data_IF_211943347972
#
_entry.id   IF_211943347972
#
_cell.length_a   1.000
_cell.length_b   1.000
_cell.length_c   1.000
_cell.angle_alpha   90.00
_cell.angle_beta   90.00
_cell.angle_gamma   90.00
#
_symmetry.space_group_name_H-M   'P 1'
#
loop_
_entity.id
_entity.type
_entity.pdbx_description
1 polymer ?
#
# COMPACT_ATOMS: atom_id res chain seq x y z
N UNK A 1 -8.81 -47.02 4.67
CA UNK A 1 -7.45 -46.38 4.16
C UNK A 1 -8.04 -44.65 3.63
N UNK A 2 -7.63 -44.05 4.72
CA UNK A 2 -8.11 -42.44 4.12
C UNK A 2 -6.37 -41.67 3.89
N UNK A 3 -6.29 -41.30 2.41
CA UNK A 3 -5.75 -40.52 2.21
C UNK A 3 -5.82 -39.34 3.12
N UNK A 4 -5.24 -38.58 3.67
CA UNK A 4 -4.93 -37.24 4.00
C UNK A 4 -4.18 -36.68 2.55
N UNK A 5 -4.92 -35.86 2.27
CA UNK A 5 -4.78 -34.73 1.13
C UNK A 5 -3.75 -33.74 2.21
N UNK A 6 -2.56 -33.54 2.41
CA UNK A 6 -1.78 -32.41 2.91
C UNK A 6 -1.74 -31.35 1.81
N UNK A 7 -2.80 -30.58 2.20
CA UNK A 7 -2.67 -29.28 1.66
C UNK A 7 -1.43 -28.18 2.36
N UNK A 8 -0.63 -27.45 1.15
CA UNK A 8 0.72 -27.13 2.01
C UNK A 8 0.28 -25.91 2.87
N UNK A 9 0.21 -25.61 3.80
CA UNK A 9 0.18 -24.42 4.59
C UNK A 9 1.59 -23.45 4.27
N UNK A 10 0.73 -22.50 3.50
CA UNK A 10 1.18 -21.31 2.98
C UNK A 10 0.77 -20.37 3.94
N UNK A 11 1.48 -20.12 5.19
CA UNK A 11 0.91 -19.30 6.00
C UNK A 11 2.34 -18.67 6.83
N UNK A 12 3.04 -18.07 5.34
CA UNK A 12 4.07 -17.15 6.32
C UNK A 12 2.92 -15.84 6.67
N UNK A 13 3.49 -15.34 8.17
CA UNK A 13 3.19 -14.35 8.62
C UNK A 13 2.92 -12.65 7.73
N UNK A 14 3.10 -12.57 7.07
CA UNK A 14 3.56 -11.71 5.98
C UNK A 14 1.96 -11.89 4.76
N UNK A 15 1.69 -13.04 4.61
CA UNK A 15 0.54 -13.87 3.76
C UNK A 15 -0.23 -13.30 4.80
N UNK A 16 -0.35 -13.42 6.01
CA UNK A 16 -1.43 -13.21 7.30
C UNK A 16 -1.80 -11.60 7.16
N UNK A 17 -1.18 -10.61 7.31
CA UNK A 17 -1.78 -9.03 7.10
C UNK A 17 -1.95 -8.45 5.81
N UNK A 18 -1.45 -9.40 4.62
CA UNK A 18 -1.89 -9.01 3.39
C UNK A 18 -3.25 -9.15 3.15
N UNK A 19 -3.43 -10.61 3.71
CA UNK A 19 -4.71 -10.88 4.17
C UNK A 19 -5.85 -10.33 4.82
N UNK A 20 -5.27 -9.99 5.54
CA UNK A 20 -5.93 -9.05 6.48
C UNK A 20 -6.05 -7.84 6.23
N UNK A 21 -5.31 -6.75 5.30
CA UNK A 21 -5.43 -5.80 4.71
C UNK A 21 -6.47 -5.90 3.43
N UNK A 22 -6.27 -6.96 2.09
CA UNK A 22 -7.45 -7.54 1.09
C UNK A 22 -8.72 -7.39 2.13
N UNK A 23 -8.83 -8.27 3.16
CA UNK A 23 -10.35 -8.17 3.69
C UNK A 23 -11.08 -6.80 4.24
N UNK A 24 -10.64 -5.94 4.22
CA UNK A 24 -11.34 -4.29 4.21
C UNK A 24 -11.59 -3.48 2.91
N UNK A 25 -12.63 -2.41 3.19
CA UNK A 25 -12.85 -1.70 2.27
C UNK A 25 -11.97 -0.60 1.87
N UNK A 26 -10.23 -0.52 2.25
CA UNK A 26 -9.64 0.27 2.20
C UNK A 26 -9.00 0.54 0.72
N UNK A 27 -9.50 -0.15 -0.07
CA UNK A 27 -8.89 -0.04 -1.62
C UNK A 27 -9.63 1.20 -3.04
N UNK A 28 -8.64 1.44 -3.55
CA UNK A 28 -8.88 2.59 -4.26
C UNK A 28 -8.33 2.24 -5.57
N UNK A 29 -8.18 3.22 -6.33
CA UNK A 29 -6.93 3.69 -7.64
C UNK A 29 -6.24 4.62 -7.72
N UNK A 30 -5.45 4.41 -8.70
CA UNK A 30 -4.67 5.89 -9.12
C UNK A 30 -4.31 6.17 -10.53
N UNK A 31 -3.66 7.44 -10.69
CA UNK A 31 -3.45 7.58 -12.13
C UNK A 31 -2.03 8.80 -11.97
N UNK A 32 -1.44 8.11 -13.06
CA UNK A 32 -0.02 8.56 -13.13
C UNK A 32 -0.82 9.70 -13.92
N UNK A 33 0.07 11.22 -13.29
CA UNK A 33 -0.94 12.63 -13.80
C UNK A 33 0.51 13.57 -14.27
N UNK A 34 0.37 14.73 -14.85
CA UNK A 34 1.47 15.49 -14.73
C UNK A 34 1.10 16.53 -13.75
N UNK A 35 2.88 17.01 -13.26
CA UNK A 35 2.24 18.01 -12.10
C UNK A 35 1.87 19.29 -13.03
N UNK A 36 0.89 20.06 -12.12
CA UNK A 36 0.93 21.42 -12.34
C UNK A 36 1.57 22.28 -12.73
N UNK A 37 3.06 22.04 -12.91
CA UNK A 37 3.97 22.81 -13.20
C UNK A 37 4.69 21.89 -14.15
N UNK A 38 4.86 22.86 -15.06
CA UNK A 38 5.25 22.86 -16.58
C UNK A 38 6.66 21.90 -16.16
N UNK A 39 7.26 20.83 -17.40
CA UNK A 39 8.20 20.26 -16.80
C UNK A 39 8.10 18.83 -15.29
N UNK A 40 7.50 19.05 -14.60
CA UNK A 40 7.68 18.35 -13.24
C UNK A 40 7.40 17.16 -13.56
N UNK A 41 7.83 16.27 -12.64
CA UNK A 41 7.50 14.94 -12.39
C UNK A 41 5.84 14.79 -12.14
N UNK A 42 5.52 13.30 -12.89
CA UNK A 42 4.47 12.75 -12.65
C UNK A 42 3.84 12.64 -11.15
N UNK A 43 2.60 12.98 -10.84
CA UNK A 43 2.36 12.62 -8.94
C UNK A 43 1.14 11.47 -9.78
N UNK A 44 1.26 10.59 -8.59
CA UNK A 44 0.23 9.23 -8.23
C UNK A 44 -0.72 10.29 -7.78
N UNK A 45 -1.86 10.12 -8.70
CA UNK A 45 -3.05 11.18 -8.25
C UNK A 45 -4.24 9.72 -7.85
N UNK A 46 -4.93 9.72 -6.39
CA UNK A 46 -5.72 8.52 -6.23
C UNK A 46 -7.32 8.94 -6.56
N UNK A 47 -7.77 8.04 -7.03
CA UNK A 47 -8.85 7.46 -7.67
C UNK A 47 -10.22 6.72 -6.64
N UNK A 48 -11.29 6.81 -6.70
CA UNK A 48 -12.69 6.05 -6.49
C UNK A 48 -12.60 4.71 -7.52
N UNK A 49 -13.47 4.06 -7.61
CA UNK A 49 -13.81 3.03 -8.32
C UNK A 49 -14.71 3.71 -9.46
N UNK A 50 -15.51 4.78 -8.95
CA UNK A 50 -16.19 5.19 -9.57
C UNK A 50 -15.72 6.37 -10.65
N UNK A 51 -14.58 6.34 -10.80
CA UNK A 51 -13.19 7.21 -11.51
C UNK A 51 -13.35 8.46 -11.22
N UNK A 52 -13.72 9.04 -10.19
CA UNK A 52 -13.88 10.13 -9.34
C UNK A 52 -12.36 10.32 -8.60
N UNK A 53 -11.33 11.28 -8.98
CA UNK A 53 -10.54 12.14 -7.92
C UNK A 53 -10.93 11.58 -6.37
N UNK A 54 -10.16 10.81 -5.49
CA UNK A 54 -9.80 10.92 -4.25
C UNK A 54 -10.19 12.48 -3.60
N UNK A 55 -10.48 12.99 -2.49
CA UNK A 55 -10.48 14.60 -2.43
C UNK A 55 -11.19 14.73 -1.18
N UNK A 56 -11.93 15.59 -0.92
CA UNK A 56 -11.91 16.36 0.19
C UNK A 56 -11.55 15.99 1.81
N UNK A 57 -11.61 15.98 2.84
CA UNK A 57 -11.07 15.62 3.72
C UNK A 57 -10.84 14.19 4.25
N UNK A 58 -9.39 13.64 3.42
CA UNK A 58 -9.08 11.57 3.97
C UNK A 58 -9.18 11.49 4.99
N UNK A 59 -9.46 10.17 4.91
CA UNK A 59 -9.88 9.70 6.21
C UNK A 59 -11.36 9.68 7.30
N UNK A 60 -11.73 10.78 6.78
CA UNK A 60 -13.13 11.35 7.35
C UNK A 60 -14.39 9.87 6.92
N UNK A 61 -15.29 9.48 7.84
CA UNK A 61 -16.59 8.58 7.17
C UNK A 61 -17.07 8.45 6.08
N UNK A 62 -16.85 10.40 5.63
CA UNK A 62 -17.32 10.30 4.12
C UNK A 62 -16.33 9.87 3.13
N UNK A 63 -14.93 10.13 2.93
CA UNK A 63 -13.85 9.72 2.50
C UNK A 63 -13.85 8.23 2.62
N UNK A 64 -14.27 7.34 3.94
CA UNK A 64 -14.11 6.16 4.10
C UNK A 64 -14.70 5.11 3.29
N UNK A 65 -16.41 5.84 2.73
CA UNK A 65 -17.38 5.08 2.20
C UNK A 65 -17.47 5.42 0.52
N UNK A 66 -15.99 6.14 0.03
CA UNK A 66 -16.25 5.81 -1.16
C UNK A 66 -14.60 4.80 -1.65
N UNK A 67 -13.98 4.85 -0.56
CA UNK A 67 -13.36 3.33 -0.66
C UNK A 67 -13.82 2.22 -0.96
N UNK A 68 -13.41 1.07 -1.58
CA UNK A 68 -13.68 -0.34 -2.22
C UNK A 68 -13.18 -0.92 -1.63
N UNK A 69 -13.60 -2.47 -1.97
CA UNK A 69 -12.77 -3.71 -1.40
C UNK A 69 -12.03 -4.27 -2.38
N UNK A 70 -10.82 -4.94 -2.25
CA UNK A 70 -9.60 -5.08 -2.95
C UNK A 70 -10.32 -6.02 -4.39
N UNK A 71 -11.13 -6.81 -4.32
CA UNK A 71 -11.73 -7.36 -5.37
C UNK A 71 -12.45 -6.33 -6.36
N UNK A 72 -12.96 -5.50 -5.71
CA UNK A 72 -13.68 -4.36 -6.87
C UNK A 72 -12.74 -3.19 -7.57
N UNK A 73 -11.46 -3.18 -6.44
CA UNK A 73 -10.51 -2.71 -7.33
C UNK A 73 -9.62 -3.21 -8.28
N UNK A 74 -9.56 -4.34 -7.89
CA UNK A 74 -9.27 -5.26 -9.34
C UNK A 74 -9.94 -5.48 -10.32
N UNK A 75 -11.14 -5.68 -10.33
CA UNK A 75 -11.98 -5.46 -10.92
C UNK A 75 -12.60 -4.27 -11.85
N UNK A 76 -12.16 -2.95 -10.99
CA UNK A 76 -12.50 -2.01 -11.86
C UNK A 76 -11.38 -1.59 -12.49
N UNK A 77 -9.92 -1.97 -11.90
CA UNK A 77 -8.59 -1.43 -12.42
C UNK A 77 -8.28 -2.58 -13.86
N UNK A 78 -9.00 -3.69 -14.12
CA UNK A 78 -9.09 -4.78 -15.30
C UNK A 78 -9.97 -3.77 -16.49
N UNK A 79 -11.30 -3.63 -16.04
CA UNK A 79 -12.12 -3.57 -16.79
C UNK A 79 -12.02 -1.92 -17.31
N UNK A 80 -11.14 -1.06 -17.01
CA UNK A 80 -11.00 0.24 -16.72
C UNK A 80 -9.96 0.12 -18.08
N UNK A 81 -9.19 -0.47 -18.58
CA UNK A 81 -8.53 -0.68 -19.58
C UNK A 81 -7.93 0.25 -20.23
N UNK A 82 -6.89 0.68 -19.20
CA UNK A 82 -5.35 1.56 -18.97
C UNK A 82 -6.06 3.43 -18.34
N UNK A 83 -7.36 3.19 -17.74
CA UNK A 83 -7.76 4.84 -17.75
C UNK A 83 -7.15 4.42 -16.34
N UNK A 84 -7.02 3.91 -15.37
CA UNK A 84 -6.11 3.64 -14.28
C UNK A 84 -4.70 3.65 -14.78
N UNK A 85 -3.30 3.88 -13.79
CA UNK A 85 -2.46 3.64 -13.78
C UNK A 85 -1.82 2.01 -12.52
N UNK A 86 -2.56 2.05 -11.92
CA UNK A 86 -2.92 0.65 -10.69
C UNK A 86 -3.61 0.56 -9.64
N UNK A 87 -3.74 0.28 -8.73
CA UNK A 87 -4.51 -0.57 -7.28
C UNK A 87 -3.25 0.94 -6.14
N UNK A 88 -4.20 1.31 -5.37
CA UNK A 88 -3.99 1.29 -4.13
C UNK A 88 -4.28 1.38 -3.03
N UNK A 89 -4.13 1.58 -1.57
CA UNK A 89 -4.39 1.37 -0.09
C UNK A 89 -4.82 2.56 0.48
N UNK A 90 -5.31 2.98 1.04
CA UNK A 90 -5.72 4.30 1.48
C UNK A 90 -5.24 3.86 2.94
N UNK A 91 -4.27 4.89 3.73
CA UNK A 91 -4.08 4.92 4.64
C UNK A 91 -5.20 5.54 5.81
N UNK A 92 -4.97 4.97 7.30
CA UNK A 92 -5.74 5.57 8.45
C UNK A 92 -6.85 4.84 8.89
N UNK A 93 -7.48 4.97 9.44
CA UNK A 93 -8.37 4.40 10.17
C UNK A 93 -9.62 3.41 9.09
N UNK A 94 -9.47 2.42 9.40
CA UNK A 94 -10.47 1.37 8.95
C UNK A 94 -12.18 1.46 9.13
N UNK A 95 -12.22 2.23 9.64
CA UNK A 95 -13.88 2.29 10.29
C UNK A 95 -14.19 0.97 11.25
N UNK A 96 -13.39 -0.08 11.43
CA UNK A 96 -13.53 -0.95 12.47
C UNK A 96 -13.06 -1.48 13.38
N UNK A 97 -11.99 -0.68 13.93
CA UNK A 97 -11.09 -0.43 14.81
C UNK A 97 -9.96 -0.60 14.61
N UNK A 98 -9.58 -0.84 13.14
CA UNK A 98 -7.60 -1.19 12.96
C UNK A 98 -7.71 0.48 12.10
N UNK A 99 -6.15 0.98 12.36
CA UNK A 99 -5.32 1.63 11.81
C UNK A 99 -4.36 1.57 11.28
N UNK A 100 -4.67 1.98 9.16
CA UNK A 100 -3.82 1.28 8.32
C UNK A 100 -2.26 2.19 8.31
N UNK A 101 -1.53 1.52 7.87
CA UNK A 101 -0.26 2.00 7.87
C UNK A 101 0.92 2.05 6.74
N UNK A 102 1.92 2.87 6.54
CA UNK A 102 2.90 2.66 5.56
C UNK A 102 3.77 3.17 5.59
N UNK A 103 5.13 2.44 5.06
CA UNK A 103 6.56 2.86 5.65
C UNK A 103 6.75 3.01 4.16
N UNK A 104 7.16 4.23 3.72
CA UNK A 104 8.48 3.78 2.20
C UNK A 104 9.85 3.83 2.30
N UNK A 105 10.44 3.09 1.61
CA UNK A 105 11.87 2.96 1.74
C UNK A 105 11.97 3.06 0.09
N UNK A 106 12.43 4.63 -0.14
CA UNK A 106 13.06 4.76 -1.47
C UNK A 106 14.65 5.03 -2.36
N UNK A 107 14.51 4.48 -3.08
CA UNK A 107 16.07 4.23 -4.00
C UNK A 107 16.99 3.64 -2.43
N UNK A 108 16.67 2.14 -2.10
CA UNK A 108 17.06 1.25 -1.03
C UNK A 108 18.57 1.49 -1.16
N UNK A 109 19.38 1.21 -2.45
CA UNK A 109 20.94 1.29 -2.63
C UNK A 109 21.28 2.61 -2.71
N UNK A 110 20.82 3.95 -3.00
CA UNK A 110 21.83 5.22 -3.04
C UNK A 110 21.28 5.60 -2.02
N UNK A 111 20.23 5.20 -0.73
CA UNK A 111 20.54 6.07 0.49
C UNK A 111 20.72 5.01 1.87
N UNK A 112 21.39 4.01 1.19
CA UNK A 112 21.78 3.35 1.88
C UNK A 112 21.17 2.24 3.40
N UNK A 113 19.65 2.12 2.54
CA UNK A 113 18.86 1.57 3.21
C UNK A 113 19.32 0.24 3.51
N UNK A 114 19.76 -0.49 3.03
CA UNK A 114 19.96 -2.11 2.90
C UNK A 114 19.84 -3.17 4.17
N UNK A 115 20.47 -2.64 5.63
CA UNK A 115 20.23 -2.87 6.88
C UNK A 115 18.73 -3.21 7.35
N UNK A 116 18.54 -1.38 6.89
CA UNK A 116 16.83 -1.37 7.38
C UNK A 116 15.41 -2.41 6.54
N UNK A 117 15.68 -2.66 5.20
CA UNK A 117 14.84 -3.38 4.75
C UNK A 117 15.33 -4.79 4.28
N UNK A 118 16.62 -5.23 4.69
CA UNK A 118 16.43 -6.84 5.49
C UNK A 118 16.24 -6.92 6.36
N UNK A 119 16.25 -6.11 7.55
CA UNK A 119 15.27 -6.12 8.93
C UNK A 119 13.83 -6.89 8.58
N UNK A 120 12.88 -6.25 7.62
CA UNK A 120 11.51 -5.88 7.24
C UNK A 120 11.47 -7.46 6.64
N UNK A 121 11.99 -7.55 5.05
CA UNK A 121 12.09 -8.84 4.63
C UNK A 121 12.81 -10.43 5.36
N UNK A 122 13.51 -10.19 6.12
CA UNK A 122 14.36 -11.38 6.45
C UNK A 122 14.79 -11.41 8.31
N UNK A 123 14.60 -10.27 8.67
CA UNK A 123 15.39 -10.22 10.20
C UNK A 123 14.25 -10.36 10.97
N UNK A 124 14.47 -9.10 12.17
CA UNK A 124 13.36 -9.03 13.69
C UNK A 124 12.20 -8.17 13.12
N UNK A 125 12.04 -8.13 11.89
CA UNK A 125 10.54 -7.58 11.41
C UNK A 125 9.93 -8.05 10.65
N UNK A 126 10.59 -9.32 10.24
CA UNK A 126 9.91 -10.08 9.22
C UNK A 126 8.65 -10.78 9.67
N UNK A 127 7.53 -10.59 8.91
CA UNK A 127 6.36 -10.63 9.32
C UNK A 127 5.33 -9.88 9.97
N UNK A 128 6.03 -8.89 10.23
CA UNK A 128 5.35 -8.03 11.51
C UNK A 128 4.66 -6.32 10.53
N UNK A 129 4.73 -6.62 9.16
CA UNK A 129 4.35 -6.58 7.59
C UNK A 129 3.69 -7.22 6.54
N UNK A 130 3.18 -6.58 5.11
CA UNK A 130 3.36 -6.84 4.58
C UNK A 130 4.20 -5.98 3.76
N UNK A 131 5.31 -7.04 3.06
CA UNK A 131 6.67 -6.12 2.39
C UNK A 131 6.00 -6.30 0.96
N UNK A 132 6.43 -5.42 0.00
CA UNK A 132 6.46 -5.50 -1.38
C UNK A 132 7.39 -4.50 -2.24
N UNK A 133 7.74 -4.46 -3.26
CA UNK A 133 8.73 -3.84 -4.19
C UNK A 133 7.98 -2.72 -4.45
N UNK A 134 8.52 -1.71 -4.20
CA UNK A 134 7.74 -0.12 -5.05
C UNK A 134 7.73 0.01 -7.04
N UNK A 135 6.37 0.78 -7.19
CA UNK A 135 6.29 0.70 -8.58
C UNK A 135 7.65 0.90 -9.42
N UNK A 136 9.09 1.74 -8.78
CA UNK A 136 9.82 2.28 -8.98
C UNK A 136 11.02 1.01 -9.64
N UNK A 137 11.09 0.21 -8.37
CA UNK A 137 11.64 -1.29 -8.74
C UNK A 137 13.17 -0.59 -7.73
N UNK A 138 13.11 0.14 -7.49
CA UNK A 138 14.39 0.36 -6.84
C UNK A 138 14.18 0.98 -4.92
N UNK A 139 13.08 0.50 -4.53
CA UNK A 139 12.44 0.83 -3.28
C UNK A 139 11.48 -0.05 -2.87
N UNK A 140 11.15 -0.16 -1.42
CA UNK A 140 10.12 -1.14 -0.95
C UNK A 140 8.98 -0.59 -0.14
N UNK A 141 7.64 -1.09 -0.17
CA UNK A 141 6.70 -0.21 0.61
C UNK A 141 6.79 -1.13 1.82
N UNK A 142 6.06 -1.16 3.19
CA UNK A 142 5.65 -1.83 4.21
C UNK A 142 4.90 -0.98 4.66
N UNK A 143 3.71 -2.22 4.32
CA UNK A 143 2.37 -2.37 4.84
C UNK A 143 1.54 -2.76 5.71
N UNK A 144 0.84 -2.44 6.53
CA UNK A 144 0.48 -3.19 7.87
C UNK A 144 -0.66 -2.30 8.85
N UNK A 145 -1.10 -2.72 10.31
CA UNK A 145 -1.96 -1.82 11.44
C UNK A 145 -1.02 -1.79 12.09
N UNK A 146 -1.03 -0.60 13.00
CA UNK A 146 -0.70 -0.03 14.12
C UNK A 146 -1.44 0.95 15.25
N UNK A 147 -0.73 1.72 15.54
CA UNK A 147 -1.02 2.51 16.46
C UNK A 147 -0.51 3.97 15.69
N UNK A 148 -1.49 5.06 16.07
CA UNK A 148 -1.43 6.34 14.78
C UNK A 148 -0.11 7.08 15.69
N UNK A 149 0.61 7.23 14.76
CA UNK A 149 2.31 8.26 14.64
C UNK A 149 2.22 9.41 14.16
N UNK A 150 2.97 10.20 14.72
CA UNK A 150 3.41 11.78 13.73
C UNK A 150 4.19 11.54 12.30
N UNK A 151 3.51 11.90 11.60
CA UNK A 151 4.09 11.32 9.86
C UNK A 151 5.66 11.64 9.98
N UNK A 152 6.69 10.80 9.36
CA UNK A 152 7.58 11.15 9.19
C UNK A 152 8.17 11.73 7.35
N UNK A 153 7.51 12.47 7.48
CA UNK A 153 7.80 13.13 5.55
C UNK A 153 8.95 13.27 5.27
N UNK A 154 9.06 13.35 3.68
CA UNK A 154 10.24 13.14 2.56
C UNK A 154 11.57 13.98 3.79
N UNK A 155 12.50 13.59 4.51
CA UNK A 155 13.23 14.43 5.38
C UNK A 155 15.10 14.40 4.31
N UNK A 156 15.08 13.80 3.58
CA UNK A 156 16.10 13.50 2.54
C UNK A 156 16.83 11.87 2.90
N UNK A 157 16.10 11.26 3.92
CA UNK A 157 16.75 9.94 4.21
C UNK A 157 16.43 8.86 3.01
N UNK A 158 15.55 9.21 2.54
CA UNK A 158 14.78 8.13 1.66
C UNK A 158 13.76 7.36 2.21
N UNK A 159 13.51 7.88 4.21
CA UNK A 159 12.14 6.69 4.66
C UNK A 159 11.50 7.99 4.75
N UNK A 160 10.21 7.70 4.19
CA UNK A 160 8.65 7.87 4.57
C UNK A 160 7.81 7.24 5.52
N UNK A 161 7.26 7.50 6.57
CA UNK A 161 6.07 6.99 7.18
C UNK A 161 4.85 7.55 7.55
N UNK A 162 3.96 6.84 7.06
CA UNK A 162 2.58 7.94 7.12
C UNK A 162 1.77 6.73 7.99
N UNK A 163 0.69 7.25 9.02
CA UNK A 163 -0.36 7.00 9.46
C UNK A 163 -1.63 7.30 9.00
N UNK A 164 -2.00 7.80 8.12
CA UNK A 164 -3.17 8.15 7.42
C UNK A 164 -3.07 9.53 6.44
N UNK A 165 -3.92 9.92 6.30
CA UNK A 165 -4.14 10.99 5.23
C UNK A 165 -3.27 11.39 3.63
N UNK A 166 -3.02 9.78 3.55
CA UNK A 166 -2.30 9.14 2.68
C UNK A 166 -3.02 7.72 1.63
N UNK A 167 -2.46 7.32 0.53
CA UNK A 167 -2.32 5.97 0.33
C UNK A 167 -0.84 5.66 -0.22
N UNK A 168 -0.85 4.00 -0.20
CA UNK A 168 0.30 3.74 -1.22
C UNK A 168 0.11 3.32 -2.37
N UNK A 169 0.85 3.12 -3.20
CA UNK A 169 0.45 2.38 -5.04
C UNK A 169 0.61 0.77 -4.25
N UNK A 170 0.21 -0.16 -4.54
CA UNK A 170 0.09 -1.38 -4.23
C UNK A 170 0.16 -1.87 -5.64
N UNK A 171 1.62 -3.27 -5.55
CA UNK A 171 2.13 -3.91 -6.71
C UNK A 171 1.70 -5.13 -6.12
N UNK A 172 1.99 -5.61 -5.61
CA UNK A 172 1.34 -7.25 -5.06
C UNK A 172 3.11 -7.99 -5.12
N UNK A 173 3.92 -7.54 -5.69
CA UNK A 173 5.07 -7.84 -5.69
C UNK A 173 6.03 -8.24 -4.54
N UNK A 174 6.06 -9.33 -4.15
CA UNK A 174 6.85 -9.59 -3.09
C UNK A 174 8.24 -9.38 -3.00
N UNK A 175 8.87 -8.74 -2.16
CA UNK A 175 10.49 -8.60 -1.62
C UNK A 175 11.11 -10.14 -0.97
N UNK A 176 12.17 -10.62 -2.04
CA UNK A 176 12.99 -11.30 -1.87
C UNK A 176 14.25 -11.49 -1.07
#
# INVERSE_FOLDING_TARGET
MAEQDSTPSFSSPAVGILAELQAQPIWLLWKSEPSGSSGGKLRKVPYYVTGKRRQGVLDSPLDRQHLCTFDEAVAAFESGNGFFSGIGLALGPDGRGGHVQGCDLDDIEGNGLSDIANRWVRGDFAGKGYVEVSPSGDGMHILGYGRNFSHLNANGSGIEAYSGARFFTFTGMPSE
#
